data_IF_963967478800
#
_entry.id   IF_963967478800
#
_cell.length_a   1.000
_cell.length_b   1.000
_cell.length_c   1.000
_cell.angle_alpha   90.00
_cell.angle_beta   90.00
_cell.angle_gamma   90.00
#
_symmetry.space_group_name_H-M   'P 1'
#
loop_
_entity.id
_entity.type
_entity.pdbx_description
1 polymer ?
#
# COMPACT_ATOMS: atom_id res chain seq x y z
N UNK A 1 -3.39 8.87 87.88
CA UNK A 1 -4.37 8.96 86.67
C UNK A 1 -3.90 9.81 85.32
N UNK A 2 -3.56 8.21 84.66
CA UNK A 2 -2.84 8.46 83.47
C UNK A 2 -4.13 8.34 82.32
N UNK A 3 -3.95 9.44 81.27
CA UNK A 3 -4.88 8.95 80.12
C UNK A 3 -3.92 8.60 79.18
N UNK A 4 -4.51 7.01 78.70
CA UNK A 4 -3.48 6.39 77.36
C UNK A 4 -4.40 7.27 76.07
N UNK A 5 -4.00 8.05 75.49
CA UNK A 5 -4.31 8.31 74.19
C UNK A 5 -4.25 7.51 72.81
N UNK A 6 -5.49 6.59 72.33
CA UNK A 6 -5.00 5.84 71.61
C UNK A 6 -4.85 6.58 70.50
N UNK A 7 -4.19 6.25 69.68
CA UNK A 7 -3.95 7.06 67.68
C UNK A 7 -4.40 5.84 67.12
N UNK A 8 -5.42 6.11 66.33
CA UNK A 8 -5.85 5.11 65.56
C UNK A 8 -5.30 5.69 64.25
N UNK A 9 -4.34 5.05 63.53
CA UNK A 9 -3.74 4.90 62.47
C UNK A 9 -4.34 4.40 61.17
N UNK A 10 -4.82 5.13 60.39
CA UNK A 10 -5.58 5.27 59.23
C UNK A 10 -4.86 5.05 58.12
N UNK A 11 -4.14 3.23 57.49
CA UNK A 11 -3.41 3.34 56.72
C UNK A 11 -4.23 3.48 55.15
N UNK A 12 -3.52 4.57 54.67
CA UNK A 12 -4.13 4.80 53.41
C UNK A 12 -3.95 3.93 52.40
N UNK A 13 -4.02 3.06 52.16
CA UNK A 13 -4.03 2.15 50.78
C UNK A 13 -4.22 3.29 49.60
N UNK A 14 -3.14 3.36 49.31
CA UNK A 14 -2.85 4.19 47.89
C UNK A 14 -3.24 2.94 46.71
N UNK A 15 -4.28 2.41 46.40
CA UNK A 15 -4.63 1.81 44.88
C UNK A 15 -3.43 2.65 43.89
N UNK A 16 -2.35 2.68 43.57
CA UNK A 16 -1.92 2.98 42.67
C UNK A 16 -2.40 1.97 41.13
N UNK A 17 -2.95 2.18 40.10
CA UNK A 17 -3.33 1.61 39.16
C UNK A 17 -2.17 1.19 38.73
N UNK A 18 -1.95 -0.16 38.04
CA UNK A 18 -0.92 -0.75 37.65
C UNK A 18 -1.08 -0.28 35.98
N UNK A 19 -0.71 0.52 35.54
CA UNK A 19 -0.77 0.65 34.45
C UNK A 19 0.55 -0.47 33.54
N UNK A 20 0.11 -1.19 33.06
CA UNK A 20 0.26 -2.54 32.50
C UNK A 20 1.24 -1.92 31.07
N UNK A 21 2.76 -1.45 31.38
CA UNK A 21 2.92 -1.38 30.45
C UNK A 21 3.09 -1.92 29.05
N UNK A 22 2.75 -2.23 28.21
CA UNK A 22 2.81 -2.98 26.67
C UNK A 22 4.10 -3.69 26.74
N UNK A 23 4.26 -4.63 26.92
CA UNK A 23 5.85 -5.64 25.94
C UNK A 23 6.34 -4.95 24.74
N UNK A 24 7.25 -4.78 24.47
CA UNK A 24 7.59 -4.35 23.57
C UNK A 24 6.95 -5.60 22.29
N UNK A 25 6.80 -7.02 23.08
CA UNK A 25 6.37 -8.09 22.03
C UNK A 25 4.92 -7.69 21.59
N UNK A 26 4.43 -7.52 22.64
CA UNK A 26 2.63 -7.25 22.23
C UNK A 26 2.99 -5.81 21.27
N UNK A 27 3.55 -4.70 21.16
CA UNK A 27 3.45 -3.73 20.27
C UNK A 27 3.83 -4.31 19.17
N UNK A 28 4.43 -5.08 19.00
CA UNK A 28 4.98 -5.27 17.75
C UNK A 28 4.28 -6.46 17.20
N UNK A 29 3.17 -6.94 17.99
CA UNK A 29 2.49 -8.00 17.53
C UNK A 29 0.90 -7.02 17.09
N UNK A 30 0.45 -5.77 17.84
CA UNK A 30 -0.31 -5.20 17.18
C UNK A 30 -0.31 -4.88 16.06
N UNK A 31 1.67 -4.19 16.16
CA UNK A 31 1.30 -3.48 14.74
C UNK A 31 1.18 -4.43 13.26
N UNK A 32 2.08 -5.37 13.35
CA UNK A 32 1.75 -6.67 12.47
C UNK A 32 0.22 -6.81 12.46
N UNK A 33 -0.70 -6.98 13.66
CA UNK A 33 -2.16 -7.04 12.93
C UNK A 33 -3.02 -5.90 12.42
N UNK A 34 -2.33 -4.62 12.59
CA UNK A 34 -2.75 -3.66 11.96
C UNK A 34 -2.42 -3.07 10.54
N UNK A 35 -0.96 -3.57 10.16
CA UNK A 35 -0.47 -3.72 8.89
C UNK A 35 -0.77 -5.08 7.97
N UNK A 36 -1.61 -5.61 8.73
CA UNK A 36 -2.11 -7.11 7.54
C UNK A 36 -4.00 -6.94 7.24
N UNK A 37 -4.64 -5.78 8.13
CA UNK A 37 -5.80 -5.35 8.14
C UNK A 37 -5.13 -4.26 6.93
N UNK A 38 -4.87 -3.28 7.08
CA UNK A 38 -4.36 -2.17 5.93
C UNK A 38 -3.69 -2.91 5.00
N UNK A 39 -2.81 -3.80 5.04
CA UNK A 39 -2.24 -4.16 3.57
C UNK A 39 -3.60 -5.32 3.14
N UNK A 40 -4.43 -6.22 3.62
CA UNK A 40 -5.66 -6.82 2.91
C UNK A 40 -6.77 -5.80 2.43
N UNK A 41 -7.26 -4.80 3.33
CA UNK A 41 -7.86 -3.43 3.11
C UNK A 41 -7.64 -2.97 1.67
N UNK A 42 -6.30 -2.75 1.37
CA UNK A 42 -5.71 -2.17 -0.13
C UNK A 42 -5.79 -3.00 -1.34
N UNK A 43 -5.37 -4.18 -0.85
CA UNK A 43 -5.57 -5.62 -1.85
C UNK A 43 -6.98 -5.39 -2.08
N UNK A 44 -7.91 -5.92 -1.27
CA UNK A 44 -9.38 -6.02 -1.60
C UNK A 44 -10.12 -4.39 -2.37
N UNK A 45 -9.07 -3.19 -2.20
CA UNK A 45 -10.14 -2.01 -2.53
C UNK A 45 -9.50 -2.10 -3.99
N UNK A 46 -7.94 -2.49 -4.59
CA UNK A 46 -7.65 -2.33 -5.55
C UNK A 46 -7.98 -3.67 -6.51
N UNK A 47 -7.68 -4.63 -6.11
CA UNK A 47 -8.29 -6.35 -6.48
C UNK A 47 -9.59 -6.30 -7.73
N UNK A 48 -10.42 -5.48 -6.75
CA UNK A 48 -11.99 -5.25 -7.44
C UNK A 48 -11.73 -4.83 -8.50
N UNK A 49 -12.84 -4.98 -9.71
CA UNK A 49 -13.40 -4.35 -10.76
C UNK A 49 -13.54 -2.85 -10.86
N UNK A 50 -12.98 -2.30 -11.15
CA UNK A 50 -12.81 -0.86 -10.98
C UNK A 50 -11.90 -0.27 -9.78
N UNK A 51 -11.06 -0.40 -9.40
CA UNK A 51 -10.18 -0.47 -8.20
C UNK A 51 -9.14 0.30 -8.90
N UNK A 52 -8.91 0.54 -9.86
CA UNK A 52 -7.61 1.44 -10.72
C UNK A 52 -8.55 2.29 -11.75
N UNK A 53 -9.09 1.51 -12.18
CA UNK A 53 -9.70 2.59 -13.64
C UNK A 53 -11.16 3.36 -12.99
N UNK A 54 -11.48 3.30 -11.68
CA UNK A 54 -12.60 4.15 -11.00
C UNK A 54 -11.94 5.02 -9.82
N UNK A 55 -10.78 4.84 -9.44
CA UNK A 55 -10.47 5.51 -8.60
C UNK A 55 -9.06 6.68 -9.05
N UNK A 56 -9.45 7.92 -9.13
CA UNK A 56 -8.73 9.08 -9.38
C UNK A 56 -7.33 9.17 -9.08
N UNK A 57 -6.94 8.41 -7.67
CA UNK A 57 -5.85 8.53 -7.20
C UNK A 57 -4.70 7.60 -7.20
N UNK A 58 -4.94 6.64 -7.92
CA UNK A 58 -4.31 5.28 -8.53
C UNK A 58 -4.58 4.60 -10.13
N UNK A 59 -5.77 5.23 -10.91
CA UNK A 59 -5.91 5.21 -12.13
C UNK A 59 -4.80 5.06 -12.60
N UNK A 60 -4.33 4.03 -13.50
CA UNK A 60 -3.42 4.19 -14.71
C UNK A 60 -3.55 5.09 -15.87
N UNK A 61 -2.78 6.00 -15.90
CA UNK A 61 -3.27 7.21 -17.14
C UNK A 61 -1.80 6.33 -18.10
N UNK A 62 -2.48 7.27 -19.20
CA UNK A 62 -1.67 6.52 -20.78
C UNK A 62 -0.10 7.38 -20.49
N UNK A 63 0.95 7.01 -20.64
CA UNK A 63 2.30 7.45 -20.53
C UNK A 63 2.33 8.54 -21.56
N UNK A 64 3.11 9.57 -21.02
CA UNK A 64 3.40 11.15 -21.41
C UNK A 64 3.37 10.78 -23.24
N UNK A 65 4.46 9.73 -23.15
CA UNK A 65 4.62 9.66 -25.12
C UNK A 65 3.13 9.95 -25.53
N UNK A 66 1.98 9.00 -25.38
CA UNK A 66 1.02 8.49 -25.72
C UNK A 66 0.01 9.42 -25.43
N UNK A 67 0.15 10.51 -24.31
CA UNK A 67 -1.03 11.42 -23.89
C UNK A 67 -1.15 11.83 -25.38
N UNK A 68 -0.06 13.11 -26.45
CA UNK A 68 -0.17 13.84 -27.57
C UNK A 68 -0.75 12.86 -28.38
N UNK A 69 0.15 11.77 -28.82
CA UNK A 69 -0.77 10.91 -29.83
C UNK A 69 -2.26 10.80 -29.37
N UNK A 70 -2.59 10.40 -28.38
CA UNK A 70 -4.61 9.94 -28.13
C UNK A 70 -4.82 11.24 -28.42
N UNK A 71 -4.75 12.66 -27.81
CA UNK A 71 -5.09 13.79 -28.42
C UNK A 71 -5.66 13.85 -29.97
N UNK A 72 -4.03 13.26 -30.77
CA UNK A 72 -4.34 13.11 -32.52
C UNK A 72 -5.62 12.33 -32.46
N UNK A 73 -5.48 10.94 -31.75
CA UNK A 73 -6.53 9.89 -32.14
C UNK A 73 -8.19 10.12 -32.15
N UNK A 74 -8.18 10.84 -31.03
CA UNK A 74 -9.61 11.18 -30.69
C UNK A 74 -10.07 11.99 -31.98
N UNK A 75 -9.49 13.16 -32.17
CA UNK A 75 -9.90 14.17 -33.26
C UNK A 75 -9.76 13.10 -34.61
N UNK A 76 -9.47 12.44 -34.77
CA UNK A 76 -9.15 11.64 -36.03
C UNK A 76 -9.98 10.33 -35.74
N UNK A 77 -10.93 9.88 -34.89
CA UNK A 77 -12.13 8.89 -34.73
C UNK A 77 -11.31 7.64 -34.10
N UNK A 78 -10.52 7.88 -33.84
CA UNK A 78 -9.44 6.25 -33.40
C UNK A 78 -9.59 6.35 -31.62
N UNK A 79 -10.09 7.21 -31.22
CA UNK A 79 -10.82 7.88 -29.09
C UNK A 79 -10.59 6.50 -28.71
N UNK A 80 -11.65 5.41 -29.43
CA UNK A 80 -11.78 4.35 -28.77
C UNK A 80 -10.77 2.97 -28.35
N UNK A 81 -9.64 2.89 -29.29
CA UNK A 81 -8.39 2.69 -29.41
C UNK A 81 -7.71 3.10 -27.79
N UNK A 82 -7.31 3.87 -28.12
CA UNK A 82 -7.05 4.72 -26.56
C UNK A 82 -8.25 4.58 -25.29
N UNK A 83 -8.77 4.30 -25.38
CA UNK A 83 -9.96 4.13 -24.23
C UNK A 83 -9.38 2.27 -23.68
N UNK A 84 -9.67 1.77 -24.97
CA UNK A 84 -9.51 0.52 -24.77
C UNK A 84 -8.32 0.20 -24.24
N UNK A 85 -7.17 0.29 -24.36
CA UNK A 85 -6.06 0.18 -23.74
C UNK A 85 -5.67 0.81 -22.98
N UNK A 86 -6.58 1.97 -22.34
CA UNK A 86 -6.36 2.44 -20.78
C UNK A 86 -6.79 1.62 -20.03
N UNK A 87 -8.41 1.29 -20.38
CA UNK A 87 -9.05 0.08 -19.83
C UNK A 87 -8.07 -1.32 -19.43
N UNK A 88 -7.90 -1.58 -20.60
CA UNK A 88 -6.72 -3.08 -20.13
C UNK A 88 -6.03 -3.05 -19.45
N UNK A 89 -4.77 -1.70 -19.59
CA UNK A 89 -3.79 -1.09 -18.42
C UNK A 89 -4.47 -1.09 -16.83
N UNK A 90 -5.87 -0.94 -17.04
CA UNK A 90 -6.25 -0.55 -15.47
C UNK A 90 -6.75 -2.13 -14.49
N UNK A 91 -7.49 -2.77 -15.99
CA UNK A 91 -7.59 -4.04 -15.65
C UNK A 91 -6.68 -5.12 -15.26
N UNK A 92 -5.39 -5.22 -15.75
CA UNK A 92 -4.28 -5.62 -15.96
C UNK A 92 -3.74 -5.46 -14.80
N UNK A 93 -3.41 -4.02 -13.99
CA UNK A 93 -3.73 -3.83 -12.68
C UNK A 93 -4.85 -4.66 -11.12
N UNK A 94 -5.55 -4.62 -11.45
CA UNK A 94 -6.54 -4.68 -10.77
C UNK A 94 -6.47 -6.38 -10.60
N UNK A 95 -6.30 -7.00 -11.70
CA UNK A 95 -5.89 -8.94 -11.97
C UNK A 95 -4.56 -9.08 -11.20
N UNK A 96 -3.72 -8.36 -11.18
CA UNK A 96 -2.08 -8.56 -10.47
C UNK A 96 -2.52 -8.20 -8.64
N UNK A 97 -3.12 -7.42 -8.20
CA UNK A 97 -3.30 -7.18 -6.88
C UNK A 97 -3.11 -8.38 -6.33
N UNK A 98 -4.18 -9.38 -6.51
CA UNK A 98 -4.32 -10.63 -5.42
C UNK A 98 -2.97 -11.51 -5.32
N UNK A 99 -2.17 -11.11 -6.18
CA UNK A 99 -0.72 -11.25 -5.84
C UNK A 99 0.14 -11.14 -4.84
N UNK A 100 -0.34 -9.68 -5.05
CA UNK A 100 1.12 -9.12 -3.83
C UNK A 100 0.58 -9.42 -2.47
N UNK A 101 -0.24 -9.72 -2.02
CA UNK A 101 -1.48 -10.17 -0.86
C UNK A 101 -0.95 -11.22 0.12
N UNK A 102 -0.20 -12.34 -0.58
CA UNK A 102 0.51 -13.65 0.01
C UNK A 102 2.53 -12.84 0.48
N UNK A 103 2.85 -11.95 -0.54
CA UNK A 103 3.94 -11.50 -0.43
C UNK A 103 3.87 -10.51 0.75
N UNK A 104 2.79 -9.60 0.62
CA UNK A 104 2.86 -8.70 1.82
C UNK A 104 3.11 -9.27 3.13
N UNK A 105 1.78 -10.63 3.42
CA UNK A 105 1.50 -10.76 4.37
C UNK A 105 2.75 -11.65 4.63
N UNK A 106 3.68 -12.05 4.12
CA UNK A 106 4.71 -12.77 4.71
C UNK A 106 5.55 -12.04 5.06
N UNK A 107 6.27 -10.60 4.62
CA UNK A 107 6.76 -9.68 4.92
C UNK A 107 6.66 -9.46 6.29
N UNK A 108 5.35 -9.23 6.70
CA UNK A 108 4.31 -8.75 7.70
C UNK A 108 4.76 -9.78 8.95
N UNK A 109 4.72 -11.06 8.41
CA UNK A 109 5.04 -12.74 9.54
C UNK A 109 6.59 -12.23 9.84
N UNK A 110 7.77 -11.74 9.23
CA UNK A 110 8.94 -11.83 9.14
C UNK A 110 9.61 -10.69 9.41
N UNK A 111 8.88 -10.10 9.96
CA UNK A 111 9.19 -8.71 11.09
C UNK A 111 9.78 -8.99 12.20
N UNK A 112 10.80 -8.71 12.17
CA UNK A 112 11.38 -8.42 13.75
C UNK A 112 10.89 -7.35 15.00
N UNK A 113 10.69 -7.59 15.71
CA UNK A 113 10.39 -6.96 17.27
C UNK A 113 10.64 -5.23 16.49
N UNK A 114 12.18 -5.34 16.72
CA UNK A 114 12.68 -3.74 16.17
C UNK A 114 12.54 -3.41 15.11
N UNK A 115 11.93 -4.38 14.06
CA UNK A 115 11.53 -3.32 12.73
C UNK A 115 9.56 -2.81 13.19
N UNK A 116 9.00 -3.84 13.97
CA UNK A 116 7.84 -3.00 14.67
C UNK A 116 8.02 -1.83 15.64
N UNK A 117 8.83 -1.53 16.25
CA UNK A 117 9.43 -0.78 17.07
C UNK A 117 9.39 1.08 16.26
N UNK A 118 10.00 0.37 15.65
CA UNK A 118 10.88 1.10 14.07
C UNK A 118 9.58 2.27 13.66
N UNK A 119 8.62 0.77 12.87
CA UNK A 119 7.34 1.59 12.30
C UNK A 119 6.13 2.45 13.11
N UNK A 120 6.48 2.01 14.04
CA UNK A 120 5.82 2.58 15.84
C UNK A 120 6.28 3.79 15.96
N UNK A 121 7.21 4.18 16.03
CA UNK A 121 8.18 5.55 16.04
C UNK A 121 8.33 6.26 14.78
N UNK A 122 7.83 6.10 13.91
CA UNK A 122 8.12 6.37 12.46
C UNK A 122 7.24 7.44 12.29
N UNK A 123 7.02 8.06 10.93
CA UNK A 123 6.25 8.78 10.78
C UNK A 123 5.05 8.28 9.71
N UNK A 124 3.80 8.90 9.23
CA UNK A 124 2.72 8.51 8.55
C UNK A 124 2.49 7.58 7.48
N UNK A 125 3.74 6.81 7.36
CA UNK A 125 4.18 6.18 6.11
C UNK A 125 5.26 5.42 6.55
N UNK A 126 5.56 5.03 7.57
CA UNK A 126 6.86 4.29 7.86
C UNK A 126 6.64 2.81 7.65
N UNK A 127 5.44 2.40 7.65
CA UNK A 127 4.74 0.62 7.69
C UNK A 127 5.06 0.53 5.94
N UNK A 128 4.46 1.22 5.77
CA UNK A 128 4.51 1.74 3.57
C UNK A 128 5.85 1.89 3.16
N UNK A 129 6.42 2.28 3.92
CA UNK A 129 8.35 2.64 3.04
C UNK A 129 8.87 1.29 3.78
N UNK A 130 8.90 0.28 4.53
CA UNK A 130 9.35 -0.78 4.93
C UNK A 130 8.55 -2.14 4.12
N UNK A 131 7.13 -2.00 4.08
CA UNK A 131 6.71 -2.76 2.97
C UNK A 131 7.37 -2.63 1.19
N UNK A 132 7.33 -1.56 1.07
CA UNK A 132 7.60 -0.85 -0.61
C UNK A 132 9.35 -1.57 -0.81
N UNK A 133 10.18 -1.29 0.29
CA UNK A 133 11.71 -1.74 0.25
C UNK A 133 11.68 -3.22 0.31
N UNK A 134 10.78 -3.98 1.03
CA UNK A 134 11.08 -5.54 0.89
C UNK A 134 10.26 -6.30 -0.28
N UNK A 135 8.95 -5.65 -1.07
CA UNK A 135 8.45 -6.23 -1.36
C UNK A 135 8.01 -6.13 -2.84
N UNK A 136 8.40 -4.61 -3.24
CA UNK A 136 8.23 -3.74 -4.20
C UNK A 136 9.11 -4.57 -5.68
N UNK A 137 10.04 -5.13 -5.29
CA UNK A 137 10.65 -6.18 -6.62
C UNK A 137 9.61 -7.81 -6.77
N UNK A 138 9.83 -8.36 -5.57
CA UNK A 138 9.13 -9.35 -5.70
C UNK A 138 7.63 -9.80 -6.52
N UNK A 139 7.12 -8.55 -5.84
CA UNK A 139 5.79 -8.01 -6.17
C UNK A 139 5.25 -7.81 -7.98
N UNK A 140 6.28 -7.09 -7.74
CA UNK A 140 6.35 -6.79 -9.78
C UNK A 140 6.92 -7.82 -10.84
N UNK A 141 7.40 -9.10 -10.30
CA UNK A 141 7.99 -10.04 -10.91
C UNK A 141 6.85 -10.87 -10.93
N UNK A 142 6.09 -10.78 -9.79
CA UNK A 142 4.65 -11.45 -10.16
C UNK A 142 3.52 -10.81 -10.93
N UNK A 143 3.33 -9.39 -10.90
CA UNK A 143 2.34 -8.26 -11.32
C UNK A 143 3.05 -8.62 -13.46
N UNK A 144 4.10 -8.42 -13.60
CA UNK A 144 4.53 -8.39 -14.96
C UNK A 144 3.79 -9.67 -16.01
N UNK A 145 3.71 -10.83 -15.54
CA UNK A 145 3.77 -11.69 -16.74
C UNK A 145 1.60 -11.96 -16.88
N UNK A 146 1.20 -11.23 -15.80
CA UNK A 146 -0.69 -11.06 -15.79
C UNK A 146 -0.83 -9.78 -16.52
N UNK A 147 0.19 -8.70 -16.29
CA UNK A 147 -0.05 -7.45 -17.03
C UNK A 147 0.39 -7.72 -18.18
N UNK A 148 1.10 -8.42 -18.66
CA UNK A 148 1.60 -8.79 -20.29
C UNK A 148 0.49 -9.18 -20.94
N UNK A 149 -0.12 -10.32 -20.28
CA UNK A 149 -1.15 -11.26 -20.67
C UNK A 149 -2.68 -10.56 -21.31
N UNK A 150 -2.83 -9.41 -20.44
CA UNK A 150 -4.04 -8.61 -20.63
C UNK A 150 -3.81 -7.43 -21.83
N UNK A 151 -2.08 -7.10 -21.63
CA UNK A 151 -1.91 -5.97 -22.78
C UNK A 151 -1.81 -6.21 -24.43
N UNK A 152 -1.15 -7.68 -24.32
CA UNK A 152 -1.27 -8.69 -25.34
C UNK A 152 -2.42 -8.84 -26.21
N UNK A 153 -3.87 -8.62 -26.17
CA UNK A 153 -5.08 -8.36 -26.38
C UNK A 153 -5.19 -6.84 -26.99
N UNK A 154 -4.14 -5.95 -26.99
CA UNK A 154 -4.48 -4.94 -27.40
C UNK A 154 -3.74 -4.16 -28.63
N UNK A 155 -3.60 -4.01 -29.57
CA UNK A 155 -2.77 -3.64 -30.83
C UNK A 155 -1.81 -2.52 -30.31
N UNK A 156 -2.49 -1.66 -29.78
CA UNK A 156 -2.04 -0.91 -29.58
C UNK A 156 -0.98 -0.88 -28.77
N UNK A 157 -0.89 -1.56 -27.89
CA UNK A 157 0.01 -2.08 -27.22
C UNK A 157 1.54 -2.46 -27.96
N UNK A 158 1.54 -3.01 -28.85
CA UNK A 158 2.65 -3.62 -29.23
C UNK A 158 3.16 -2.62 -29.97
N UNK A 159 2.01 -1.82 -30.77
CA UNK A 159 2.31 -0.55 -31.79
C UNK A 159 3.16 0.25 -30.84
N UNK A 160 2.84 0.99 -29.44
CA UNK A 160 3.72 1.49 -28.07
C UNK A 160 5.12 1.20 -28.20
N UNK A 161 5.09 -0.21 -27.93
CA UNK A 161 6.35 -0.75 -27.49
C UNK A 161 7.20 -0.48 -28.84
N UNK A 162 7.07 -0.84 -30.00
CA UNK A 162 7.73 -0.96 -31.46
C UNK A 162 8.85 0.42 -31.13
N UNK A 163 7.42 1.95 -31.12
CA UNK A 163 7.60 3.32 -30.92
C UNK A 163 8.70 3.58 -29.50
N UNK A 164 8.02 3.44 -28.85
CA UNK A 164 9.17 3.77 -27.28
C UNK A 164 10.30 3.03 -27.22
N UNK A 165 10.22 1.69 -27.57
CA UNK A 165 11.55 1.26 -27.41
C UNK A 165 12.68 1.42 -28.03
N UNK A 166 12.48 2.17 -29.46
CA UNK A 166 13.42 2.81 -30.23
C UNK A 166 13.82 4.79 -29.34
N UNK A 167 12.74 4.92 -29.20
CA UNK A 167 12.93 6.44 -28.31
C UNK A 167 13.53 6.08 -26.99
N UNK A 168 13.45 5.30 -26.38
CA UNK A 168 14.70 5.02 -25.02
C UNK A 168 15.80 4.59 -25.09
N UNK A 169 16.29 3.73 -26.33
CA UNK A 169 17.68 3.64 -26.76
C UNK A 169 17.83 5.24 -27.60
N UNK A 170 17.07 6.16 -27.61
CA UNK A 170 18.26 7.34 -28.17
C UNK A 170 17.90 8.37 -26.75
N UNK A 171 17.86 7.80 -26.15
CA UNK A 171 17.49 8.46 -24.49
C UNK A 171 16.34 9.69 -24.71
N UNK A 172 14.88 9.46 -25.04
CA UNK A 172 14.16 10.29 -25.60
C UNK A 172 12.97 10.37 -24.41
N UNK A 173 12.83 9.40 -23.71
CA UNK A 173 12.35 8.76 -22.72
C UNK A 173 12.57 7.94 -21.50
N UNK A 174 11.95 7.68 -20.54
CA UNK A 174 12.72 6.58 -19.52
C UNK A 174 12.72 5.37 -19.88
N UNK A 175 13.54 4.48 -19.51
CA UNK A 175 13.29 3.33 -20.06
C UNK A 175 12.46 2.67 -19.06
N UNK A 176 11.59 2.62 -17.95
CA UNK A 176 10.63 1.97 -17.42
C UNK A 176 9.40 2.60 -18.33
N UNK A 177 9.36 3.79 -19.07
CA UNK A 177 8.23 4.29 -20.10
C UNK A 177 8.43 3.40 -21.37
N UNK A 178 9.53 2.61 -21.59
CA UNK A 178 9.80 2.56 -23.10
C UNK A 178 8.90 1.37 -23.69
N UNK A 179 8.31 0.57 -22.57
CA UNK A 179 7.09 -0.74 -22.39
C UNK A 179 6.03 -0.81 -21.76
N UNK A 180 5.05 -0.54 -22.09
CA UNK A 180 3.46 -0.54 -21.98
C UNK A 180 4.26 -1.79 -20.20
N UNK A 181 3.94 -2.65 -20.64
CA UNK A 181 4.17 -3.85 -19.55
C UNK A 181 4.86 -3.32 -18.24
N UNK A 182 5.95 -2.74 -18.68
CA UNK A 182 6.42 -2.14 -17.33
C UNK A 182 5.96 -1.16 -16.80
N UNK A 183 5.59 -0.15 -18.11
CA UNK A 183 4.85 1.03 -17.20
C UNK A 183 3.73 0.83 -16.34
N UNK A 184 3.10 -0.04 -17.06
CA UNK A 184 2.06 -0.86 -15.83
C UNK A 184 1.85 -1.16 -14.61
N UNK A 185 3.07 -2.06 -14.84
CA UNK A 185 3.53 -2.75 -13.50
C UNK A 185 4.00 -1.80 -12.40
N UNK A 186 5.03 -0.97 -12.78
CA UNK A 186 5.26 0.55 -12.16
C UNK A 186 4.59 1.27 -11.63
N UNK A 187 3.30 1.54 -12.49
CA UNK A 187 1.86 2.45 -11.68
C UNK A 187 1.15 1.74 -10.55
N UNK A 188 0.89 0.17 -10.84
CA UNK A 188 0.43 -0.40 -10.72
C UNK A 188 1.34 -0.48 -8.79
N UNK A 189 2.27 -0.96 -8.94
CA UNK A 189 2.69 -1.06 -7.48
C UNK A 189 2.74 0.15 -7.15
N UNK A 190 2.92 1.52 -7.37
CA UNK A 190 2.81 3.09 -6.92
C UNK A 190 1.68 3.20 -6.72
N UNK A 191 0.10 2.48 -7.30
CA UNK A 191 -1.04 2.46 -6.87
C UNK A 191 -0.95 1.78 -5.49
N UNK A 192 -0.72 0.70 -5.53
CA UNK A 192 -0.88 -0.12 -4.11
C UNK A 192 -0.10 0.08 -2.54
N UNK A 193 0.99 0.69 -2.90
CA UNK A 193 2.05 1.74 -1.87
C UNK A 193 1.23 2.30 -1.29
N UNK A 194 0.28 3.38 -2.10
CA UNK A 194 -0.26 4.55 -1.97
C UNK A 194 -1.34 4.19 -1.16
N UNK A 195 -2.40 3.56 -1.80
CA UNK A 195 -3.36 2.50 -0.69
C UNK A 195 -2.82 2.25 0.71
N UNK A 196 -1.97 1.49 0.74
CA UNK A 196 -1.54 0.79 1.74
C UNK A 196 -0.80 2.06 2.97
N UNK A 197 -0.31 3.12 2.32
CA UNK A 197 0.16 4.33 2.84
C UNK A 197 -1.37 5.04 3.76
N UNK A 198 -2.28 5.21 2.92
CA UNK A 198 -3.57 6.06 2.93
C UNK A 198 -4.19 5.09 4.52
N UNK A 199 -4.49 3.47 4.15
CA UNK A 199 -4.84 2.38 5.18
C UNK A 199 -4.09 2.84 6.45
N UNK A 200 -2.48 2.88 6.15
CA UNK A 200 -1.98 3.42 7.52
C UNK A 200 -1.98 4.12 8.14
N UNK A 201 -1.86 5.59 7.52
CA UNK A 201 -2.49 6.43 7.80
C UNK A 201 -3.56 7.00 8.61
N UNK A 202 -4.84 5.88 8.22
CA UNK A 202 -6.08 6.02 8.79
C UNK A 202 -5.95 4.98 10.22
N UNK A 203 -5.14 3.93 10.13
CA UNK A 203 -5.01 3.35 11.26
C UNK A 203 -4.37 4.21 12.49
N UNK A 204 -3.13 4.79 12.02
CA UNK A 204 -2.72 5.88 13.23
C UNK A 204 -3.97 6.75 13.77
N UNK A 205 -4.23 6.96 12.72
CA UNK A 205 -5.57 8.47 13.44
C UNK A 205 -6.31 8.20 13.66
N UNK A 206 -7.15 6.76 13.73
CA UNK A 206 -8.17 5.95 14.69
C UNK A 206 -7.94 5.05 14.92
N UNK A 207 -6.96 4.57 15.88
CA UNK A 207 -6.75 3.25 16.04
C UNK A 207 -7.79 2.47 16.64
N UNK A 208 -8.84 3.31 17.64
CA UNK A 208 -9.64 2.98 17.92
C UNK A 208 -10.93 2.61 17.10
N UNK A 209 -11.55 2.85 15.63
CA UNK A 209 -12.15 2.70 15.07
C UNK A 209 -11.73 1.77 14.03
N UNK A 210 -10.40 1.22 13.86
CA UNK A 210 -10.06 0.30 13.42
C UNK A 210 -10.35 -1.52 13.76
N UNK A 211 -10.98 -1.22 15.12
CA UNK A 211 -11.47 -2.86 15.94
C UNK A 211 -10.87 -3.63 16.62
N UNK A 212 -9.44 -2.70 16.83
CA UNK A 212 -8.66 -3.57 17.78
C UNK A 212 -8.31 -3.01 19.07
N UNK A 213 -8.60 -3.60 20.27
CA UNK A 213 -8.37 -3.34 21.53
C UNK A 213 -6.89 -3.22 21.64
N UNK A 214 -5.89 -4.26 20.80
CA UNK A 214 -4.24 -4.19 20.66
C UNK A 214 -3.87 -2.82 20.33
N UNK A 215 -4.67 -2.34 19.08
CA UNK A 215 -3.93 -1.04 18.45
C UNK A 215 -4.60 0.08 19.11
N UNK A 216 -5.34 -0.28 19.90
CA UNK A 216 -5.84 1.00 20.78
C UNK A 216 -5.12 1.11 22.26
N UNK A 217 -4.58 -0.02 22.65
CA UNK A 217 -2.97 0.09 23.79
C UNK A 217 -1.85 0.60 23.06
N UNK A 218 -1.48 0.19 21.93
CA UNK A 218 -0.43 0.19 21.19
C UNK A 218 -0.03 1.98 20.74
N UNK A 219 -1.58 2.52 19.96
CA UNK A 219 -1.11 3.84 19.56
C UNK A 219 -2.01 4.93 19.94
N UNK A 220 -2.54 4.32 20.99
CA UNK A 220 -3.47 5.28 21.69
C UNK A 220 -2.69 5.91 23.31
N UNK A 221 -1.57 5.55 23.54
CA UNK A 221 -0.68 5.51 24.17
C UNK A 221 0.83 6.45 23.44
N UNK A 222 0.38 6.86 22.19
CA UNK A 222 1.59 8.18 22.11
C UNK A 222 0.98 9.42 21.72
#
# INVERSE_FOLDING_TARGET
>A
MQRRNLILGSSLLALTPLAQALSETDAASGIRAALEKGANAAAGLLGRQDGYMGNPEVRIELPGALKSAAKLAQATGQGKKVEELQLAMNRAAEAAVPEARALLVNAIKSMSVDDGLKILHGGDDSATRFFEAKTRDPIGLKFLPIVQQATRKVSLADKYNAVAGKAAGFGLIKREDSNIDQYVTCKALDGLFLMIAQEEKKIRQDPVGTGSALLKKVFGGL
#
